data_IF_272797818611
#
_entry.id   IF_272797818611
#
_cell.length_a   1.000
_cell.length_b   1.000
_cell.length_c   1.000
_cell.angle_alpha   90.00
_cell.angle_beta   90.00
_cell.angle_gamma   90.00
#
_symmetry.space_group_name_H-M   'P 1'
#
loop_
_entity.id
_entity.type
_entity.pdbx_description
1 polymer ?
#
# COMPACT_ATOMS: atom_id res chain seq x y z
N UNK A 1 -0.84 11.76 -8.83
CA UNK A 1 -1.35 12.73 -8.03
C UNK A 1 -0.85 11.79 -6.65
N UNK A 2 -0.07 12.26 -5.91
CA UNK A 2 0.66 11.75 -4.38
C UNK A 2 -0.71 11.60 -3.33
N UNK A 3 -0.36 9.97 -3.17
CA UNK A 3 -1.35 9.49 -1.68
C UNK A 3 -0.35 9.26 -0.26
N UNK A 4 -0.58 9.57 0.55
CA UNK A 4 0.41 8.94 1.96
C UNK A 4 -0.96 7.99 2.07
N UNK A 5 -0.29 6.70 2.37
CA UNK A 5 -1.44 5.50 2.49
C UNK A 5 -0.76 5.03 3.90
N UNK A 6 -1.30 4.41 4.68
CA UNK A 6 -0.99 3.59 6.38
C UNK A 6 -1.82 2.67 5.90
N UNK A 7 -1.51 1.31 5.91
CA UNK A 7 -2.02 0.14 5.43
C UNK A 7 -1.47 -0.85 7.19
N UNK A 8 -2.25 -1.17 8.07
CA UNK A 8 -2.14 -1.95 9.11
C UNK A 8 -2.78 -3.25 8.71
N UNK A 9 -2.30 -4.50 8.52
CA UNK A 9 -2.64 -5.91 8.21
C UNK A 9 -2.62 -6.81 9.36
N UNK A 10 -4.06 -7.02 9.62
CA UNK A 10 -4.64 -8.23 10.78
C UNK A 10 -4.98 -9.40 10.03
N UNK A 11 -4.56 -10.06 10.16
CA UNK A 11 -4.62 -11.80 9.42
C UNK A 11 -4.80 -12.50 10.70
N UNK A 12 -6.45 -12.79 11.14
CA UNK A 12 -6.73 -13.92 12.05
C UNK A 12 -6.00 -15.35 12.59
N UNK A 13 -5.69 -15.22 13.59
CA UNK A 13 -4.63 -16.36 14.50
C UNK A 13 -5.74 -17.82 13.83
N UNK A 14 -6.53 -17.60 13.59
CA UNK A 14 -7.36 -18.94 13.09
C UNK A 14 -7.59 -18.85 11.87
N UNK A 15 -7.56 -18.27 10.92
CA UNK A 15 -6.45 -18.40 9.34
C UNK A 15 -6.12 -19.22 8.82
N UNK A 16 -6.24 -20.24 8.15
CA UNK A 16 -5.31 -21.41 7.71
C UNK A 16 -3.96 -20.76 6.83
N UNK A 17 -3.25 -21.02 7.70
CA UNK A 17 -1.99 -20.50 7.81
C UNK A 17 -1.31 -21.03 6.55
N UNK A 18 -1.67 -21.91 5.66
CA UNK A 18 -0.94 -22.26 3.82
C UNK A 18 -1.17 -21.05 3.08
N UNK A 19 -2.97 -20.90 3.38
CA UNK A 19 -3.71 -19.95 2.55
C UNK A 19 -3.27 -18.42 2.93
N UNK A 20 -2.53 -18.07 4.07
CA UNK A 20 -2.53 -17.17 4.56
C UNK A 20 -0.51 -16.52 3.90
N UNK A 21 0.31 -17.79 4.20
CA UNK A 21 1.29 -17.74 2.89
C UNK A 21 1.21 -17.64 1.49
N UNK A 22 0.10 -18.07 0.70
CA UNK A 22 -0.13 -17.86 -0.64
C UNK A 22 -0.64 -16.73 -0.73
N UNK A 23 -1.56 -15.92 0.09
CA UNK A 23 -2.17 -14.74 0.10
C UNK A 23 -1.05 -13.26 0.22
N UNK A 24 0.40 -13.64 1.05
CA UNK A 24 1.41 -13.06 1.19
C UNK A 24 2.69 -12.99 0.41
N UNK A 25 2.58 -14.51 -0.45
CA UNK A 25 3.22 -13.93 -1.91
C UNK A 25 2.50 -13.12 -2.69
N UNK A 26 1.71 -13.50 -3.28
CA UNK A 26 0.57 -13.13 -3.96
C UNK A 26 0.79 -11.63 -3.73
N UNK A 27 0.55 -11.21 -2.67
CA UNK A 27 0.64 -9.42 -2.20
C UNK A 27 2.12 -8.65 -2.64
N UNK A 28 3.06 -9.37 -2.28
CA UNK A 28 4.38 -9.33 -2.23
C UNK A 28 4.11 -9.91 -3.72
N UNK A 29 3.94 -10.11 -5.01
CA UNK A 29 4.23 -10.39 -5.92
C UNK A 29 3.79 -8.89 -6.94
N UNK A 30 2.44 -8.57 -6.42
CA UNK A 30 1.49 -7.79 -7.35
C UNK A 30 2.11 -6.29 -6.43
N UNK A 31 2.46 -5.81 -5.11
CA UNK A 31 3.10 -5.20 -4.60
C UNK A 31 4.37 -4.55 -5.43
N UNK A 32 5.19 -5.99 -5.46
CA UNK A 32 6.62 -5.15 -6.32
C UNK A 32 6.24 -5.12 -7.78
N UNK A 33 4.97 -5.14 -9.06
CA UNK A 33 4.79 -5.29 -10.22
C UNK A 33 4.96 -3.49 -10.18
N UNK A 34 3.68 -3.19 -8.81
CA UNK A 34 3.28 -1.44 -8.86
C UNK A 34 4.54 -0.72 -8.35
N UNK A 35 5.63 -1.44 -7.81
CA UNK A 35 6.84 -0.47 -7.74
C UNK A 35 7.31 -0.80 -8.29
N UNK A 36 7.87 -1.50 -9.43
CA UNK A 36 8.45 -1.03 -10.83
C UNK A 36 7.70 0.07 -12.12
N UNK A 37 6.19 -0.31 -12.10
CA UNK A 37 5.47 0.68 -12.79
C UNK A 37 5.58 1.86 -12.34
N UNK A 38 6.15 2.09 -11.47
CA UNK A 38 6.06 3.60 -10.50
C UNK A 38 4.58 3.96 -9.91
N UNK A 39 3.66 3.22 -9.73
CA UNK A 39 2.57 3.92 -9.26
C UNK A 39 2.94 3.35 -7.51
N UNK A 40 3.38 2.54 -7.14
CA UNK A 40 3.48 2.69 -6.04
C UNK A 40 5.40 2.71 -5.36
N UNK A 41 5.34 4.23 -5.49
CA UNK A 41 6.80 4.72 -5.16
C UNK A 41 7.61 4.83 -4.47
N UNK A 42 6.42 4.75 -2.92
CA UNK A 42 7.28 4.05 -1.78
C UNK A 42 6.73 3.17 -0.54
N UNK A 43 7.70 2.33 -0.01
CA UNK A 43 6.92 1.07 0.89
C UNK A 43 8.19 1.46 1.83
N UNK A 44 7.73 1.60 3.36
CA UNK A 44 7.89 1.52 4.39
C UNK A 44 7.64 0.64 5.82
N UNK A 45 8.42 0.06 6.20
CA UNK A 45 7.68 -1.15 7.10
C UNK A 45 7.41 0.18 8.36
N UNK A 46 6.24 0.43 9.28
CA UNK A 46 6.36 0.42 10.97
C UNK A 46 7.09 -0.42 11.84
N UNK A 47 8.05 -0.07 12.06
CA UNK A 47 8.81 -0.55 12.96
C UNK A 47 8.02 -1.22 14.38
N UNK A 48 8.30 -2.27 14.48
CA UNK A 48 7.15 -3.13 15.21
C UNK A 48 5.82 -3.20 15.56
N UNK A 49 5.45 -3.10 14.03
CA UNK A 49 3.91 -3.51 13.42
C UNK A 49 3.83 -3.87 12.66
N UNK A 50 2.95 -4.73 12.34
CA UNK A 50 2.92 -5.28 10.86
C UNK A 50 1.74 -4.57 10.23
N UNK A 51 2.70 -3.10 9.89
CA UNK A 51 1.73 -1.77 9.10
C UNK A 51 2.96 -1.49 8.36
N UNK A 52 2.39 -0.54 7.35
CA UNK A 52 3.13 0.15 6.46
C UNK A 52 3.02 1.39 6.17
N UNK A 53 3.90 2.57 5.90
CA UNK A 53 3.49 3.43 5.12
C UNK A 53 3.65 3.62 3.86
N UNK A 54 3.36 4.18 2.91
CA UNK A 54 3.12 3.99 1.37
C UNK A 54 3.57 5.46 0.68
N UNK A 55 3.65 5.51 -0.42
CA UNK A 55 3.63 6.79 -1.36
C UNK A 55 2.97 6.70 -2.45
N UNK A 56 1.87 6.46 -2.93
CA UNK A 56 1.51 5.88 -4.00
C UNK A 56 1.42 7.53 -5.48
N UNK A 57 1.43 7.12 -6.37
CA UNK A 57 2.08 8.23 -7.09
C UNK A 57 0.56 8.06 -8.67
N UNK A 58 -0.45 7.76 -8.65
CA UNK A 58 -1.96 7.64 -9.29
C UNK A 58 -2.42 8.78 -9.99
N UNK A 59 -2.85 8.89 -11.01
CA UNK A 59 -3.87 10.03 -12.30
C UNK A 59 -5.14 10.55 -11.21
N UNK A 60 -5.98 9.45 -10.37
CA UNK A 60 -6.76 9.54 -9.68
C UNK A 60 -7.43 8.91 -8.43
N UNK A 61 -8.36 9.73 -7.68
CA UNK A 61 -8.87 9.13 -6.40
C UNK A 61 -9.13 7.19 -6.72
N UNK A 62 -10.07 6.95 -8.21
CA UNK A 62 -10.46 5.73 -8.32
C UNK A 62 -9.75 4.70 -8.47
N UNK A 63 -8.62 5.40 -9.44
CA UNK A 63 -6.78 4.21 -9.71
C UNK A 63 -6.47 3.94 -8.41
N UNK A 64 -6.33 4.94 -7.30
CA UNK A 64 -5.75 4.51 -5.98
C UNK A 64 -7.07 3.33 -5.44
N UNK A 65 -7.91 3.67 -5.31
CA UNK A 65 -9.11 3.10 -4.52
C UNK A 65 -8.90 1.47 -5.88
N UNK A 66 -9.08 1.32 -7.07
CA UNK A 66 -8.80 0.22 -7.59
C UNK A 66 -7.98 -0.47 -7.32
N UNK A 67 -6.72 -0.19 -7.47
CA UNK A 67 -5.11 -0.39 -7.17
C UNK A 67 -5.33 -1.49 -5.59
N UNK A 68 -5.60 -0.36 -4.31
CA UNK A 68 -5.66 -0.74 -2.73
C UNK A 68 -7.06 -2.20 -2.89
N UNK A 69 -8.48 -2.22 -3.30
CA UNK A 69 -8.99 -3.33 -3.32
C UNK A 69 -8.59 -4.39 -4.33
N UNK A 70 -7.64 -4.38 -5.22
CA UNK A 70 -6.71 -5.54 -5.68
C UNK A 70 -6.12 -6.07 -4.97
N UNK A 71 -5.34 -5.53 -3.97
CA UNK A 71 -4.29 -6.18 -2.98
C UNK A 71 -4.52 -7.28 -2.33
N UNK A 72 -4.31 -8.95 -2.72
CA UNK A 72 -4.50 -10.08 -2.21
C UNK A 72 -4.98 -10.19 -0.51
N UNK A 73 -4.51 -8.68 0.53
CA UNK A 73 -4.53 -9.08 1.38
C UNK A 73 -5.55 -7.73 2.33
N UNK A 74 -6.34 -7.09 1.39
CA UNK A 74 -7.36 -5.72 1.45
C UNK A 74 -8.33 -6.34 2.69
N UNK A 75 -8.83 -7.46 2.42
CA UNK A 75 -9.50 -7.96 3.38
C UNK A 75 -9.42 -8.14 5.12
N UNK A 76 -7.91 -8.01 5.42
CA UNK A 76 -7.08 -7.76 6.38
C UNK A 76 -6.61 -7.00 6.58
N UNK A 77 -6.74 -6.06 5.89
CA UNK A 77 -6.43 -4.07 6.32
C UNK A 77 -7.40 -3.28 6.70
N UNK A 78 -6.88 -2.71 8.18
CA UNK A 78 -7.29 -0.92 8.05
C UNK A 78 -6.35 0.23 7.16
N UNK A 79 -6.89 0.71 6.26
CA UNK A 79 -5.91 1.76 5.11
C UNK A 79 -6.14 2.89 5.94
N UNK A 80 -5.78 3.68 5.72
CA UNK A 80 -6.00 5.50 5.73
C UNK A 80 -5.10 6.30 4.81
N UNK A 81 -5.62 6.73 3.95
CA UNK A 81 -5.51 7.28 3.01
C UNK A 81 -5.71 9.34 2.48
N UNK A 82 -4.23 9.68 2.73
CA UNK A 82 -4.15 11.39 3.06
C UNK A 82 -3.58 11.57 1.55
N UNK A 83 -4.79 12.59 0.61
CA UNK A 83 -4.01 12.92 0.03
C UNK A 83 -3.06 14.26 0.09
N UNK A 84 -2.00 13.90 -0.89
CA UNK A 84 -0.27 15.04 -0.81
C UNK A 84 -0.30 16.18 -1.92
N UNK A 85 -0.01 17.48 -1.53
CA UNK A 85 0.14 18.63 -2.50
C UNK A 85 1.72 18.14 -2.42
N UNK A 86 2.20 19.35 -3.29
CA UNK A 86 3.32 19.82 -3.84
C UNK A 86 3.20 20.89 -2.56
N UNK A 87 4.60 20.34 -1.80
CA UNK A 87 4.73 21.91 -0.62
C UNK A 87 5.72 22.78 -1.38
N UNK A 88 5.26 23.71 -1.15
CA UNK A 88 5.73 25.54 -1.95
C UNK A 88 7.31 25.65 -1.65
N UNK A 89 7.77 24.98 -0.22
CA UNK A 89 9.23 24.69 -0.05
C UNK A 89 10.20 23.75 -0.23
N UNK A 90 9.40 23.04 -1.16
CA UNK A 90 10.02 22.18 -1.44
C UNK A 90 11.35 22.01 -2.47
N UNK A 91 12.52 21.58 -2.44
CA UNK A 91 13.27 21.87 -3.41
C UNK A 91 13.29 21.07 -4.93
N UNK A 92 12.54 20.28 -4.71
CA UNK A 92 12.43 19.48 -6.12
C UNK A 92 10.85 18.69 -6.21
N UNK A 93 10.40 18.74 -7.58
CA UNK A 93 8.98 18.09 -7.24
C UNK A 93 9.11 16.68 -6.84
N UNK A 94 8.17 16.56 -5.98
CA UNK A 94 8.02 15.51 -5.70
C UNK A 94 7.32 14.50 -6.29
#
# INVERSE_FOLDING_TARGET
MLFLVQMHVNIPSTFDPQEAARLIAEEKAFSQELQRDGRWRHLWRVVGQYANYSVFDVASNDELHQLLSALPLYPFMTIQVTPLAQHPSAISAN
#
